data_IF_680523696914
#
_entry.id   IF_680523696914
#
_cell.length_a   1.000
_cell.length_b   1.000
_cell.length_c   1.000
_cell.angle_alpha   90.00
_cell.angle_beta   90.00
_cell.angle_gamma   90.00
#
_symmetry.space_group_name_H-M   'P 1'
#
loop_
_entity.id
_entity.type
_entity.pdbx_description
1 polymer ?
#
# COMPACT_ATOMS: atom_id res chain seq x y z
N UNK A 1 -10.69 -16.54 -2.76
CA UNK A 1 -9.70 -15.87 -2.72
C UNK A 1 -10.30 -14.88 -1.68
N UNK A 2 -9.91 -14.59 -0.39
CA UNK A 2 -10.38 -14.06 0.31
C UNK A 2 -9.49 -12.64 0.50
N UNK A 3 -9.99 -11.82 1.17
CA UNK A 3 -9.62 -10.29 1.81
C UNK A 3 -9.81 -10.05 3.30
N UNK A 4 -8.50 -10.32 4.03
CA UNK A 4 -9.06 -9.78 5.60
C UNK A 4 -7.99 -8.93 6.42
N UNK A 5 -8.85 -8.53 6.98
CA UNK A 5 -8.19 -7.28 8.14
C UNK A 5 -6.56 -7.86 8.45
N UNK A 6 -5.80 -7.08 9.21
CA UNK A 6 -4.94 -7.52 9.64
C UNK A 6 -5.06 -7.85 10.99
N UNK A 7 -4.68 -9.13 11.57
CA UNK A 7 -4.84 -10.11 12.47
C UNK A 7 -3.66 -10.32 13.37
N UNK A 8 -2.40 -10.73 12.55
CA UNK A 8 -0.73 -10.92 13.10
C UNK A 8 -1.01 -12.68 12.91
N UNK A 9 -2.54 -13.05 12.22
CA UNK A 9 -1.69 -14.49 11.39
C UNK A 9 -0.61 -14.84 10.20
N UNK A 10 -0.71 -14.00 9.61
CA UNK A 10 0.14 -14.00 8.32
C UNK A 10 1.59 -13.32 8.04
N UNK A 11 2.30 -13.08 9.49
CA UNK A 11 3.39 -11.83 9.61
C UNK A 11 4.58 -12.54 8.60
N UNK A 12 4.91 -13.42 9.08
CA UNK A 12 5.95 -14.21 8.19
C UNK A 12 5.95 -14.22 6.66
N UNK A 13 4.56 -14.66 6.22
CA UNK A 13 4.35 -14.63 4.58
C UNK A 13 4.22 -13.12 4.30
N UNK A 14 3.31 -12.07 5.20
CA UNK A 14 3.62 -10.96 4.52
C UNK A 14 4.86 -10.38 4.08
N UNK A 15 5.55 -10.24 5.12
CA UNK A 15 7.05 -9.65 5.52
C UNK A 15 7.63 -10.73 3.67
N UNK A 16 7.78 -11.99 3.80
CA UNK A 16 8.36 -12.54 2.62
C UNK A 16 7.36 -12.23 1.10
N UNK A 17 6.19 -11.80 1.51
CA UNK A 17 5.86 -11.04 -0.13
C UNK A 17 6.14 -10.39 -0.55
N UNK A 18 6.10 -9.35 0.51
CA UNK A 18 6.75 -7.67 0.26
C UNK A 18 8.15 -7.99 0.18
N UNK A 19 9.12 -8.33 0.98
CA UNK A 19 10.35 -8.27 0.12
C UNK A 19 10.92 -9.08 -0.64
N UNK A 20 10.41 -9.80 -1.21
CA UNK A 20 10.22 -11.09 -2.48
C UNK A 20 9.99 -9.94 -3.35
N UNK A 21 8.74 -9.41 -3.31
CA UNK A 21 8.43 -8.19 -4.94
C UNK A 21 9.77 -7.06 -5.03
N UNK A 22 10.07 -6.99 -3.70
CA UNK A 22 10.64 -5.32 -3.68
C UNK A 22 12.45 -5.75 -4.08
N UNK A 23 12.99 -7.20 -3.80
CA UNK A 23 14.19 -7.15 -4.04
C UNK A 23 14.54 -8.26 -5.36
N UNK A 24 13.73 -9.18 -5.61
CA UNK A 24 14.03 -10.06 -6.51
C UNK A 24 13.04 -9.89 -7.94
N UNK A 25 11.83 -9.21 -7.63
CA UNK A 25 11.09 -8.53 -8.64
C UNK A 25 11.33 -7.02 -9.21
N UNK A 26 11.58 -6.23 -8.47
CA UNK A 26 11.56 -5.00 -8.54
C UNK A 26 13.25 -4.57 -8.64
N UNK A 27 14.33 -4.78 -7.65
CA UNK A 27 15.43 -4.71 -7.44
C UNK A 27 15.98 -4.06 -6.74
N UNK A 28 14.96 -3.07 -5.57
CA UNK A 28 15.06 -2.70 -4.72
C UNK A 28 15.98 -2.68 -4.16
N UNK A 29 16.37 -3.60 -3.29
CA UNK A 29 17.21 -4.43 -2.05
C UNK A 29 16.82 -3.61 -0.93
N UNK A 30 15.78 -3.55 -0.42
CA UNK A 30 15.08 -3.21 0.71
C UNK A 30 15.17 -4.24 1.82
N UNK A 31 15.38 -4.05 3.24
CA UNK A 31 15.49 -4.58 4.46
C UNK A 31 14.17 -4.13 4.88
N UNK A 32 13.68 -5.79 5.84
CA UNK A 32 13.12 -5.72 6.82
C UNK A 32 13.22 -4.33 7.89
N UNK A 33 14.50 -4.39 8.31
CA UNK A 33 15.31 -3.53 9.35
C UNK A 33 14.83 -1.79 8.61
N UNK A 34 15.01 -1.54 7.51
CA UNK A 34 14.57 -0.09 6.81
C UNK A 34 12.81 -0.01 6.47
N UNK A 35 12.09 -0.88 7.42
CA UNK A 35 10.59 -1.01 7.01
C UNK A 35 9.73 -1.67 8.59
N UNK A 36 10.03 0.06 9.07
CA UNK A 36 9.72 -0.69 10.76
C UNK A 36 8.31 -1.23 10.47
N UNK A 37 7.35 -0.38 9.85
CA UNK A 37 6.14 -0.30 9.72
C UNK A 37 5.54 -1.58 9.54
N UNK A 38 6.97 -2.63 8.96
CA UNK A 38 6.37 -4.13 8.51
C UNK A 38 6.51 -5.15 9.98
N UNK A 39 6.91 -4.55 11.15
CA UNK A 39 7.21 -4.50 12.71
C UNK A 39 5.86 -4.79 13.46
N UNK A 40 5.37 -3.87 13.05
CA UNK A 40 4.64 -2.95 13.97
C UNK A 40 3.15 -2.66 13.02
N UNK A 41 2.71 -3.46 12.00
CA UNK A 41 1.29 -3.55 11.83
C UNK A 41 0.31 -2.71 12.03
N UNK A 42 0.24 -3.41 13.11
CA UNK A 42 -0.87 -2.64 13.96
C UNK A 42 -1.13 -1.33 14.66
N UNK A 43 0.41 -1.34 15.49
CA UNK A 43 0.45 0.21 15.70
C UNK A 43 0.63 0.78 14.34
N UNK A 44 1.19 0.72 13.68
CA UNK A 44 1.39 2.05 12.44
C UNK A 44 0.40 1.89 11.73
N UNK A 45 -1.21 0.91 10.67
CA UNK A 45 -1.86 1.23 10.36
C UNK A 45 -3.37 1.34 11.37
N UNK A 46 -3.46 0.45 12.11
CA UNK A 46 -4.84 0.14 12.89
C UNK A 46 -4.84 1.37 13.64
N UNK A 47 -3.93 0.77 14.70
CA UNK A 47 -4.12 1.89 16.21
C UNK A 47 -4.09 3.24 15.85
N UNK A 48 -3.91 4.11 14.31
CA UNK A 48 -4.07 5.18 14.38
C UNK A 48 -5.55 5.87 13.51
N UNK A 49 -6.17 4.52 13.27
CA UNK A 49 -7.25 4.43 12.73
C UNK A 49 -7.48 3.77 11.15
N UNK A 50 -6.44 3.85 10.47
CA UNK A 50 -6.62 2.92 9.31
C UNK A 50 -6.69 2.04 9.46
N UNK A 51 -5.65 0.92 8.00
CA UNK A 51 -6.03 -0.42 8.23
C UNK A 51 -4.84 -0.81 7.09
N UNK A 52 -4.78 -2.60 7.61
CA UNK A 52 -3.88 -2.70 6.80
C UNK A 52 -4.56 -4.79 6.04
N UNK A 53 -4.51 -4.36 5.11
CA UNK A 53 -5.31 -5.86 4.54
C UNK A 53 -4.34 -6.70 4.42
N UNK A 54 -4.95 -7.98 3.68
CA UNK A 54 -4.45 -9.35 3.16
C UNK A 54 -5.00 -10.04 2.21
N UNK A 55 -4.65 -10.21 1.47
CA UNK A 55 -5.34 -11.23 0.09
C UNK A 55 -4.89 -12.57 0.35
N UNK A 56 -5.79 -13.53 0.83
CA UNK A 56 -4.99 -14.78 0.86
C UNK A 56 -5.65 -15.84 -0.10
N UNK A 57 -5.20 -17.21 -0.72
CA UNK A 57 -5.35 -17.75 -1.67
C UNK A 57 -5.14 -19.29 -0.66
N UNK A 58 -6.16 -19.77 -0.68
CA UNK A 58 -5.28 -21.43 -0.06
C UNK A 58 -4.45 -21.19 1.49
N UNK A 59 -4.98 -20.28 2.02
CA UNK A 59 -4.58 -19.66 3.37
C UNK A 59 -3.15 -19.10 3.17
N UNK A 60 -2.44 -18.69 1.88
CA UNK A 60 -1.23 -18.27 1.71
C UNK A 60 -1.51 -16.38 1.77
N UNK A 61 -0.57 -15.81 2.14
CA UNK A 61 -1.05 -14.74 1.94
C UNK A 61 -0.15 -13.88 0.39
N UNK A 62 -1.26 -13.59 -0.53
CA UNK A 62 -0.83 -13.59 -2.21
C UNK A 62 -0.84 -12.10 -2.24
N UNK A 63 -1.17 -11.13 -1.43
CA UNK A 63 -1.40 -9.87 -1.67
C UNK A 63 -1.70 -8.74 -0.20
N UNK A 64 -1.09 -7.52 -0.36
CA UNK A 64 -1.61 -6.73 0.98
C UNK A 64 -1.81 -5.26 0.46
N UNK A 65 -1.93 -4.81 1.22
CA UNK A 65 -2.34 -2.98 1.25
C UNK A 65 -2.73 -2.03 2.43
N UNK A 66 -2.16 -0.98 2.86
CA UNK A 66 -2.53 -0.52 4.20
C UNK A 66 -2.43 0.85 3.76
N UNK A 67 -3.40 1.33 4.31
CA UNK A 67 -4.20 3.09 4.41
C UNK A 67 -3.57 3.02 6.19
N UNK A 68 -2.72 4.35 5.90
CA UNK A 68 -2.37 4.85 7.56
C UNK A 68 -2.78 6.43 7.06
N UNK A 69 -3.92 6.47 8.45
CA UNK A 69 -4.23 7.85 8.59
C UNK A 69 -3.14 9.10 8.64
N UNK A 70 -3.67 10.14 8.53
CA UNK A 70 -2.90 11.48 8.88
C UNK A 70 -3.55 12.82 9.00
N UNK A 71 -2.87 13.53 9.22
CA UNK A 71 -3.74 15.17 9.47
C UNK A 71 -4.57 15.43 8.17
N UNK A 72 -5.34 16.24 8.69
CA UNK A 72 -6.36 17.01 7.70
C UNK A 72 -7.26 16.10 6.82
N UNK A 73 -7.66 15.47 6.95
CA UNK A 73 -8.46 14.08 5.98
C UNK A 73 -7.68 13.82 5.00
N UNK A 74 -6.20 13.71 5.28
CA UNK A 74 -5.39 12.61 4.47
C UNK A 74 -5.37 11.47 5.21
N UNK A 75 -4.82 10.70 4.32
CA UNK A 75 -4.45 9.10 3.99
C UNK A 75 -3.23 8.74 3.31
N UNK A 76 -2.44 7.78 3.46
CA UNK A 76 -1.56 7.37 2.89
C UNK A 76 -1.39 6.08 2.00
N UNK A 77 -1.62 5.55 1.26
CA UNK A 77 -1.36 4.24 0.71
C UNK A 77 -0.08 3.62 0.76
N UNK A 78 0.09 2.47 1.68
CA UNK A 78 1.83 1.98 1.52
C UNK A 78 1.20 0.37 1.35
N UNK A 79 2.18 -0.55 0.96
CA UNK A 79 2.32 -1.42 0.83
C UNK A 79 1.48 -2.42 0.21
N UNK A 80 1.58 -2.19 -1.21
CA UNK A 80 -0.08 -2.09 -2.23
C UNK A 80 1.60 -3.39 -3.25
N UNK A 81 0.76 -4.83 -2.63
CA UNK A 81 1.54 -5.78 -3.30
C UNK A 81 0.54 -6.94 -3.98
N UNK A 82 1.59 -7.26 -5.03
CA UNK A 82 0.25 -8.59 -4.97
C UNK A 82 1.36 -9.90 -5.59
N UNK A 83 1.16 -10.74 -5.24
CA UNK A 83 1.84 -11.97 -5.63
C UNK A 83 2.32 -12.11 -7.81
N UNK A 84 2.89 -12.33 -8.33
CA UNK A 84 2.90 -12.04 -9.74
C UNK A 84 1.67 -13.01 -9.79
N UNK A 85 1.86 -14.13 -9.67
CA UNK A 85 1.03 -15.39 -10.00
C UNK A 85 -0.23 -15.03 -9.99
N UNK A 86 -1.24 -14.37 -9.40
CA UNK A 86 -2.15 -13.65 -8.45
C UNK A 86 -2.05 -12.69 -9.47
N UNK A 87 -1.88 -11.89 -10.10
CA UNK A 87 -2.04 -10.32 -10.83
C UNK A 87 -3.39 -10.10 -11.63
N UNK A 88 -3.38 -11.33 -12.56
CA UNK A 88 -4.44 -11.18 -13.87
C UNK A 88 -5.82 -11.83 -12.63
N UNK A 89 -5.90 -12.30 -11.65
CA UNK A 89 -7.37 -12.17 -10.73
C UNK A 89 -7.35 -11.15 -10.29
N UNK A 90 -7.24 -10.05 -10.68
CA UNK A 90 -7.60 -8.68 -10.14
C UNK A 90 -7.80 -8.76 -8.54
N UNK A 91 -6.73 -8.99 -7.69
CA UNK A 91 -6.28 -9.13 -6.32
C UNK A 91 -6.60 -7.88 -6.01
N UNK A 92 -5.40 -6.88 -6.81
CA UNK A 92 -5.04 -5.50 -6.90
C UNK A 92 -6.74 -4.90 -6.77
N UNK A 93 -6.97 -4.90 -7.58
CA UNK A 93 -8.71 -4.15 -7.50
C UNK A 93 -9.65 -4.74 -5.85
N UNK A 94 -9.55 -5.73 -5.67
CA UNK A 94 -10.02 -6.30 -4.58
C UNK A 94 -9.83 -5.96 -3.60
N UNK A 95 -8.38 -5.90 -2.93
CA UNK A 95 -7.34 -4.85 -2.16
C UNK A 95 -7.90 -3.63 -2.14
N UNK A 96 -8.21 -3.12 -3.19
CA UNK A 96 -8.05 -1.23 -3.31
C UNK A 96 -9.31 -1.09 -2.77
N UNK A 97 -10.41 -1.68 -3.25
CA UNK A 97 -11.86 -1.45 -3.23
C UNK A 97 -11.98 -1.44 -1.36
N UNK A 98 -11.75 -2.56 -1.15
CA UNK A 98 -11.48 -2.58 0.63
C UNK A 98 -11.15 -1.09 1.17
N UNK A 99 -9.86 -0.79 0.70
CA UNK A 99 -9.31 0.72 1.25
C UNK A 99 -10.08 1.50 1.15
N UNK A 100 -10.82 1.79 -0.54
CA UNK A 100 -11.73 2.69 -0.57
C UNK A 100 -13.22 2.76 0.38
N UNK A 101 -13.62 1.41 0.88
CA UNK A 101 -14.22 1.77 1.59
C UNK A 101 -14.02 2.30 2.90
N UNK A 102 -13.07 1.84 3.50
CA UNK A 102 -12.56 1.96 4.65
C UNK A 102 -12.11 3.53 4.52
N UNK A 103 -11.77 4.21 3.88
CA UNK A 103 -11.42 5.67 3.07
C UNK A 103 -12.50 6.92 3.52
N UNK A 104 -13.73 6.12 3.02
CA UNK A 104 -15.12 6.74 2.98
C UNK A 104 -15.53 6.97 4.17
N UNK A 105 -15.64 5.46 4.74
CA UNK A 105 -15.95 5.37 6.47
C UNK A 105 -15.21 6.41 7.33
N UNK A 106 -14.37 6.62 6.89
CA UNK A 106 -13.27 7.14 7.75
C UNK A 106 -12.98 8.43 7.77
N UNK A 107 -14.05 9.29 6.62
CA UNK A 107 -14.04 10.72 6.77
C UNK A 107 -12.73 11.34 5.99
N UNK A 108 -11.62 10.11 4.93
CA UNK A 108 -10.80 10.37 4.37
C UNK A 108 -11.06 11.42 2.79
N UNK A 109 -10.46 12.59 2.50
CA UNK A 109 -10.61 12.57 1.39
C UNK A 109 -9.80 13.09 0.53
N UNK A 110 -8.08 12.84 0.87
CA UNK A 110 -7.48 12.82 0.06
C UNK A 110 -6.55 11.34 0.43
N UNK A 111 -6.12 10.94 -0.57
CA UNK A 111 -5.30 9.75 -0.72
C UNK A 111 -3.79 10.08 -1.06
N UNK A 112 -2.41 9.61 -0.60
CA UNK A 112 -1.41 10.26 -1.10
C UNK A 112 -0.94 9.09 -1.17
N UNK A 113 0.06 9.03 -2.17
CA UNK A 113 0.87 7.47 -2.23
C UNK A 113 2.35 8.29 -3.25
N UNK A 114 3.68 7.45 -2.48
CA UNK A 114 4.76 7.19 -3.46
C UNK A 114 5.25 6.09 -4.08
N UNK A 115 5.94 5.80 -5.19
CA UNK A 115 6.52 4.57 -5.96
C UNK A 115 7.24 5.09 -6.99
N UNK A 116 8.61 3.69 -6.37
CA UNK A 116 9.71 3.73 -7.38
C UNK A 116 9.30 4.26 -8.75
N UNK A 117 9.89 4.94 -9.87
CA UNK A 117 10.12 5.35 -10.24
C UNK A 117 9.57 3.98 -11.73
N UNK A 118 10.27 3.12 -11.14
CA UNK A 118 10.62 1.73 -12.11
C UNK A 118 8.90 0.60 -12.09
N UNK A 119 8.33 1.30 -11.11
CA UNK A 119 7.41 0.46 -10.85
C UNK A 119 6.19 0.71 -12.05
N UNK A 120 5.82 0.70 -13.24
CA UNK A 120 5.10 1.11 -14.24
C UNK A 120 3.90 0.20 -14.24
N UNK A 121 3.80 -1.16 -13.97
CA UNK A 121 2.42 -1.44 -13.96
C UNK A 121 1.58 -0.72 -12.75
N UNK A 122 2.60 -0.57 -11.36
CA UNK A 122 1.61 0.22 -10.48
C UNK A 122 1.30 1.18 -11.08
N UNK A 123 2.16 1.84 -11.60
CA UNK A 123 1.58 3.66 -12.19
C UNK A 123 0.37 3.48 -12.94
N UNK A 124 0.46 2.30 -13.71
CA UNK A 124 -0.51 2.44 -14.71
C UNK A 124 -1.93 2.47 -13.88
N UNK A 125 -1.91 1.33 -12.34
CA UNK A 125 -2.99 1.23 -11.81
C UNK A 125 -3.63 2.16 -10.81
N UNK A 126 -2.64 3.10 -10.64
CA UNK A 126 -2.72 4.12 -9.88
C UNK A 126 -3.85 5.33 -11.07
N UNK A 127 -3.28 5.34 -12.32
CA UNK A 127 -3.51 6.09 -13.14
C UNK A 127 -4.97 5.99 -13.74
N UNK A 128 -5.16 5.14 -13.97
CA UNK A 128 -7.15 4.67 -13.82
C UNK A 128 -7.23 4.12 -12.92
N UNK A 129 -7.18 4.27 -11.71
CA UNK A 129 -8.15 4.21 -10.56
C UNK A 129 -8.11 6.03 -10.09
N UNK A 130 -8.03 6.87 -11.00
CA UNK A 130 -8.02 8.15 -10.51
C UNK A 130 -6.82 8.91 -9.99
N UNK A 131 -5.85 8.21 -9.57
CA UNK A 131 -4.80 9.18 -8.94
C UNK A 131 -4.34 10.00 -9.78
N UNK A 132 -3.71 11.33 -9.74
CA UNK A 132 -2.80 12.03 -10.55
C UNK A 132 -1.35 12.56 -9.91
N UNK A 133 -0.45 12.68 -10.49
CA UNK A 133 0.72 12.66 -10.81
C UNK A 133 0.74 14.29 -10.18
N UNK A 134 1.79 14.09 -8.87
CA UNK A 134 1.95 15.49 -7.77
C UNK A 134 3.48 15.67 -8.20
N UNK A 135 3.92 16.63 -7.61
CA UNK A 135 5.66 17.40 -7.78
C UNK A 135 5.32 17.16 -5.76
N UNK A 136 6.40 17.29 -5.24
CA UNK A 136 6.27 17.04 -3.73
C UNK A 136 6.22 18.90 -3.29
N UNK A 137 5.97 20.01 -4.15
CA UNK A 137 5.54 21.03 -3.42
C UNK A 137 4.02 21.00 -3.38
N UNK A 138 3.45 20.12 -4.41
CA UNK A 138 2.21 19.82 -4.16
C UNK A 138 1.54 18.73 -3.07
N UNK A 139 2.55 18.42 -2.35
CA UNK A 139 2.33 17.76 -0.81
C UNK A 139 1.07 18.39 -0.14
N UNK A 140 -0.18 17.57 0.05
CA UNK A 140 -1.21 18.69 1.04
C UNK A 140 -0.54 18.60 2.18
N UNK A 141 0.20 17.27 2.65
CA UNK A 141 0.48 17.60 4.38
C UNK A 141 1.87 17.25 4.15
N UNK A 142 2.82 17.52 5.21
CA UNK A 142 4.14 17.29 5.15
C UNK A 142 4.54 15.70 5.52
N UNK A 143 5.43 14.65 4.70
CA UNK A 143 5.27 13.74 4.20
C UNK A 143 6.75 13.30 3.72
N UNK A 144 7.43 12.27 4.57
CA UNK A 144 8.82 11.61 4.51
C UNK A 144 8.44 10.60 3.61
N UNK A 145 9.24 10.31 2.60
CA UNK A 145 9.44 9.49 2.03
C UNK A 145 10.76 9.00 1.31
N UNK A 146 11.36 7.23 0.94
CA UNK A 146 12.43 7.19 0.20
C UNK A 146 12.54 8.18 -0.74
N UNK A 147 13.89 8.70 -1.00
CA UNK A 147 14.68 9.51 -2.15
C UNK A 147 15.24 8.30 -2.63
N UNK A 148 14.62 7.53 -3.89
CA UNK A 148 14.73 6.89 -4.37
C UNK A 148 14.35 6.90 -5.91
N UNK A 149 14.04 7.94 -6.78
CA UNK A 149 13.77 8.28 -7.79
C UNK A 149 12.21 8.05 -7.90
N UNK A 150 11.65 8.39 -6.46
CA UNK A 150 10.07 7.98 -6.42
C UNK A 150 9.54 9.19 -6.87
N UNK A 151 8.29 8.76 -7.64
CA UNK A 151 6.62 9.48 -8.23
C UNK A 151 5.84 9.71 -6.75
N UNK A 152 5.13 10.27 -7.00
CA UNK A 152 4.19 11.04 -5.93
C UNK A 152 2.94 11.40 -6.46
N UNK A 153 1.82 10.79 -6.11
CA UNK A 153 0.28 10.59 -6.55
C UNK A 153 -0.66 10.70 -5.47
N UNK A 154 -1.34 11.43 -6.08
CA UNK A 154 -2.57 12.04 -4.95
C UNK A 154 -4.07 11.46 -5.75
N UNK A 155 -4.90 10.91 -4.73
CA UNK A 155 -5.80 11.14 -5.19
C UNK A 155 -7.44 12.03 -4.11
N UNK A 156 -8.16 13.09 -5.02
CA UNK A 156 -8.98 13.72 -4.42
C UNK A 156 -10.58 12.52 -4.26
N UNK A 157 -11.28 12.65 -2.93
CA UNK A 157 -12.19 11.67 -3.00
C UNK A 157 -13.53 12.56 -2.95
#
# INVERSE_FOLDING_TARGET
>A
MEIEAYSGKYDGEIVSLILGIQNQEAGIGLSLKGQPDLKNIRGCYQNGGGQFWVALSDGRAVGTLGLMLREDGCAVMKKFFVDREYRSQRVGLALYKRLLSHAEKTGVRHILLDTPSVAHASHRFYETAGFRRITSAELPIPYTYPDRDSLLYLLDL
#
